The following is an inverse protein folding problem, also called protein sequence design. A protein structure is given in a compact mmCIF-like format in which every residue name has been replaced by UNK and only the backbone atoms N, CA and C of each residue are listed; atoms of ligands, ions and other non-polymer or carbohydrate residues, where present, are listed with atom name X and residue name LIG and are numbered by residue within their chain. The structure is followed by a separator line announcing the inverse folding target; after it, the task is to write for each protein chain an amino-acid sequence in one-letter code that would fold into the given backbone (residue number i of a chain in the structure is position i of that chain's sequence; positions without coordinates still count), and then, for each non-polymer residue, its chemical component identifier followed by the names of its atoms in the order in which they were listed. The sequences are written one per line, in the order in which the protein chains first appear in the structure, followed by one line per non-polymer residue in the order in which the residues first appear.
data_IF_417800058856
#
_entry.id   IF_417800058856
#
_cell.length_a   1.000
_cell.length_b   1.000
_cell.length_c   1.000
_cell.angle_alpha   90.00
_cell.angle_beta   90.00
_cell.angle_gamma   90.00
#
_symmetry.space_group_name_H-M   'P 1'
#
loop_
_entity.id
_entity.type
_entity.pdbx_description
1 polymer ?
#
# COMPACT_ATOMS: atom_id res chain seq x y z
N UNK A 1 -7.75 0.96 16.83
CA UNK A 1 -7.31 2.28 17.38
C UNK A 1 -6.51 3.13 15.91
N UNK A 2 -6.99 4.46 16.18
CA UNK A 2 -6.13 5.51 14.96
C UNK A 2 -5.19 6.22 15.76
N UNK A 3 -4.24 6.43 14.61
CA UNK A 3 -2.65 6.67 15.62
C UNK A 3 -2.65 7.87 14.55
N UNK A 4 -1.51 9.31 15.15
CA UNK A 4 -1.25 10.08 15.00
C UNK A 4 0.25 10.40 14.69
N UNK A 5 0.58 10.34 13.49
CA UNK A 5 1.75 10.97 13.30
C UNK A 5 2.36 12.77 12.94
N UNK A 6 3.64 12.93 12.90
CA UNK A 6 3.89 14.14 13.04
C UNK A 6 4.65 13.89 11.73
N UNK A 7 4.85 14.57 10.52
CA UNK A 7 5.53 14.66 9.21
C UNK A 7 6.69 15.54 9.49
N UNK A 8 8.14 15.70 8.56
CA UNK A 8 9.30 15.79 8.36
C UNK A 8 8.83 17.95 8.80
N UNK A 9 8.14 18.68 7.49
CA UNK A 9 7.13 19.51 8.02
C UNK A 9 5.93 20.36 8.62
N UNK A 10 5.82 19.39 9.45
CA UNK A 10 5.25 20.00 10.96
C UNK A 10 3.37 19.31 10.88
N UNK A 11 3.30 18.56 9.38
CA UNK A 11 2.50 18.17 8.97
C UNK A 11 1.67 16.58 9.75
N UNK A 12 0.39 17.23 10.31
CA UNK A 12 0.04 15.61 10.99
C UNK A 12 -0.69 14.86 10.27
N UNK A 13 -0.34 13.75 10.17
CA UNK A 13 -1.69 12.51 9.32
C UNK A 13 -2.31 11.94 10.96
N UNK A 14 -3.47 11.00 10.19
CA UNK A 14 -4.09 10.02 10.98
C UNK A 14 -3.69 8.81 10.37
N UNK A 15 -3.55 7.99 10.83
CA UNK A 15 -3.34 6.47 10.47
C UNK A 15 -5.16 6.03 11.01
N UNK A 16 -5.69 5.26 9.89
CA UNK A 16 -6.52 4.03 10.46
C UNK A 16 -5.95 2.67 9.56
N UNK A 17 -5.93 1.58 9.88
CA UNK A 17 -5.69 0.21 9.27
C UNK A 17 -6.28 0.58 7.89
N UNK A 18 -5.83 0.29 7.02
CA UNK A 18 -6.22 0.56 5.66
C UNK A 18 -5.83 1.88 5.24
N UNK A 19 -6.30 2.96 5.86
CA UNK A 19 -6.48 4.11 5.22
C UNK A 19 -5.62 5.22 6.42
N UNK A 20 -5.44 6.50 5.32
CA UNK A 20 -4.64 7.76 6.00
C UNK A 20 -5.10 8.74 5.81
N UNK A 21 -5.48 9.83 6.15
CA UNK A 21 -5.74 11.43 6.35
C UNK A 21 -4.84 12.56 6.73
N UNK A 22 -4.52 13.65 5.94
CA UNK A 22 -4.09 14.47 6.43
C UNK A 22 -4.74 15.20 7.17
N UNK A 23 -4.34 16.16 8.42
CA UNK A 23 -5.07 17.09 8.90
C UNK A 23 -5.13 18.33 8.39
N UNK A 24 -5.88 19.00 7.94
CA UNK A 24 -6.36 20.03 7.07
C UNK A 24 -6.14 21.31 8.24
N UNK A 25 -6.88 21.39 9.24
CA UNK A 25 -6.85 22.58 10.08
C UNK A 25 -7.39 21.42 11.48
N UNK A 26 -6.32 22.16 12.68
CA UNK A 26 -5.87 21.14 13.91
C UNK A 26 -6.68 22.08 14.92
N UNK A 27 -6.84 21.74 16.00
CA UNK A 27 -7.40 22.54 17.17
C UNK A 27 -8.81 23.64 17.30
N UNK A 28 -9.78 22.37 16.56
CA UNK A 28 -10.87 23.12 16.13
C UNK A 28 -11.80 23.13 17.67
N UNK A 29 -11.63 24.06 18.38
CA UNK A 29 -12.61 24.28 19.40
C UNK A 29 -14.14 23.83 19.35
N UNK A 30 -15.16 22.88 19.40
CA UNK A 30 -16.29 22.03 19.68
C UNK A 30 -16.78 21.95 21.26
N UNK A 31 -17.18 23.20 21.84
CA UNK A 31 -17.31 22.84 23.27
C UNK A 31 -16.00 22.48 24.27
N UNK A 32 -16.81 20.93 24.41
CA UNK A 32 -15.52 20.34 25.34
C UNK A 32 -14.86 19.04 24.57
N UNK A 33 -14.83 19.36 23.19
CA UNK A 33 -14.09 18.54 22.65
C UNK A 33 -13.19 19.56 21.34
N UNK A 34 -12.16 18.57 20.88
CA UNK A 34 -11.38 19.33 20.10
C UNK A 34 -11.92 18.67 18.38
N UNK A 35 -12.14 19.59 17.57
CA UNK A 35 -12.10 18.39 16.24
C UNK A 35 -11.39 18.80 15.23
N UNK A 36 -11.00 18.11 14.78
CA UNK A 36 -9.53 18.14 13.29
C UNK A 36 -10.39 17.94 12.12
N UNK A 37 -9.85 18.70 11.32
CA UNK A 37 -10.90 18.40 9.66
C UNK A 37 -9.90 17.91 9.06
N UNK A 38 -9.92 16.85 8.62
CA UNK A 38 -9.19 15.42 7.28
C UNK A 38 -9.78 15.98 5.95
N UNK A 39 -8.83 16.01 5.50
CA UNK A 39 -8.92 16.10 3.42
C UNK A 39 -9.47 14.89 3.28
N UNK A 40 -9.39 13.38 3.72
CA UNK A 40 -9.98 12.26 3.35
C UNK A 40 -10.55 11.56 3.96
N UNK A 41 -12.08 10.70 3.94
CA UNK A 41 -12.69 9.85 4.60
C UNK A 41 -11.75 8.73 5.16
N UNK A 42 -11.90 8.31 5.82
CA UNK A 42 -11.37 7.09 6.62
C UNK A 42 -12.13 6.18 6.84
N UNK A 43 -11.45 4.90 6.50
CA UNK A 43 -12.64 3.77 5.93
C UNK A 43 -12.57 3.24 7.42
N UNK A 44 -13.91 2.59 7.64
CA UNK A 44 -14.01 1.63 9.07
C UNK A 44 -12.77 0.74 9.19
N UNK A 45 -12.42 0.61 10.46
CA UNK A 45 -11.63 -0.58 10.70
C UNK A 45 -12.00 -2.06 10.15
N UNK A 46 -11.98 -1.87 8.93
CA UNK A 46 -12.17 -3.40 8.17
C UNK A 46 -11.27 -4.48 8.90
N UNK A 47 -11.22 -5.51 10.11
CA UNK A 47 -10.10 -6.26 10.24
C UNK A 47 -10.07 -7.35 9.34
N UNK A 48 -10.58 -7.05 7.97
CA UNK A 48 -10.31 -8.06 6.55
C UNK A 48 -9.74 -6.68 5.84
N UNK A 49 -8.87 -5.85 6.28
CA UNK A 49 -7.67 -5.59 5.30
C UNK A 49 -6.97 -6.58 5.26
N UNK A 50 -7.37 -7.22 3.92
CA UNK A 50 -5.90 -8.57 3.70
C UNK A 50 -4.50 -7.95 3.75
N UNK A 51 -3.93 -9.41 3.46
CA UNK A 51 -2.15 -8.71 3.64
C UNK A 51 -1.78 -8.11 1.69
N UNK A 52 -0.74 -8.08 1.88
CA UNK A 52 -0.45 -7.23 0.40
C UNK A 52 -0.53 -8.13 -0.26
N UNK A 53 -0.37 -9.96 -0.27
CA UNK A 53 -0.57 -10.77 -0.58
C UNK A 53 -2.21 -11.30 -1.25
N UNK A 54 -3.17 -10.53 -0.78
CA UNK A 54 -4.53 -10.56 -0.74
C UNK A 54 -4.75 -9.44 -2.06
N UNK A 55 -4.75 -8.35 -1.44
CA UNK A 55 -4.41 -7.34 -2.42
C UNK A 55 -3.91 -7.44 -3.88
N UNK A 56 -2.79 -8.28 -4.07
CA UNK A 56 -2.33 -8.52 -5.32
C UNK A 56 -3.20 -9.91 -5.85
N UNK A 57 -4.03 -10.31 -5.35
CA UNK A 57 -4.87 -11.73 -5.59
C UNK A 57 -5.94 -11.24 -5.96
N UNK A 58 -6.69 -9.93 -5.70
CA UNK A 58 -7.79 -9.59 -6.01
C UNK A 58 -7.99 -8.42 -7.06
N UNK A 59 -6.74 -8.10 -7.96
CA UNK A 59 -6.44 -7.32 -8.53
C UNK A 59 -5.73 -7.94 -9.91
N UNK A 60 -6.92 -8.05 -10.81
CA UNK A 60 -6.81 -8.36 -12.50
C UNK A 60 -5.55 -7.99 -12.64
N UNK A 61 -4.83 -6.57 -12.84
CA UNK A 61 -4.32 -6.51 -13.78
C UNK A 61 -2.29 -6.19 -12.91
N UNK A 62 -2.30 -7.14 -11.24
CA UNK A 62 -1.37 -7.31 -11.12
C UNK A 62 -1.07 -8.82 -11.05
N UNK A 63 -2.04 -9.24 -12.03
CA UNK A 63 -1.43 -11.65 -11.84
C UNK A 63 -0.34 -11.54 -12.38
N UNK A 64 0.19 -10.80 -13.66
CA UNK A 64 1.42 -11.53 -13.94
C UNK A 64 2.61 -11.57 -12.80
N UNK A 65 2.62 -10.28 -11.99
CA UNK A 65 3.86 -9.87 -10.79
C UNK A 65 3.45 -10.65 -9.47
N UNK A 66 2.14 -11.25 -9.48
CA UNK A 66 2.37 -12.42 -8.50
C UNK A 66 2.91 -13.71 -8.70
N UNK A 67 2.37 -13.87 -10.20
CA UNK A 67 3.07 -15.28 -10.64
C UNK A 67 5.01 -15.18 -10.87
N UNK A 68 5.40 -13.96 -10.89
CA UNK A 68 6.52 -13.51 -10.85
C UNK A 68 7.27 -13.56 -8.71
N UNK A 69 6.35 -13.28 -7.99
CA UNK A 69 6.52 -13.16 -6.96
C UNK A 69 6.29 -14.82 -6.56
N UNK A 70 5.34 -15.46 -6.14
CA UNK A 70 5.17 -17.27 -6.81
C UNK A 70 6.61 -17.70 -7.21
N UNK A 71 7.31 -17.11 -8.04
CA UNK A 71 8.57 -18.10 -8.22
C UNK A 71 9.96 -17.61 -7.77
N UNK A 72 9.74 -15.96 -7.37
CA UNK A 72 11.17 -15.63 -7.09
C UNK A 72 11.26 -16.42 -5.13
N UNK A 73 10.74 -16.54 -4.98
CA UNK A 73 10.63 -17.90 -3.50
C UNK A 73 9.41 -17.14 -2.32
N UNK A 74 9.07 -18.67 -1.71
CA UNK A 74 7.98 -18.32 -0.52
C UNK A 74 8.46 -17.31 0.62
N UNK A 75 9.60 -17.00 0.17
CA UNK A 75 10.40 -16.02 1.93
C UNK A 75 9.31 -14.02 1.23
N UNK A 76 9.20 -14.04 -0.45
CA UNK A 76 8.54 -13.40 -0.34
C UNK A 76 7.22 -13.55 -0.39
N UNK A 77 6.50 -14.57 -0.23
CA UNK A 77 4.88 -14.30 -0.13
C UNK A 77 4.88 -14.38 1.00
N UNK A 78 5.51 -15.22 2.21
CA UNK A 78 5.49 -15.23 3.70
C UNK A 78 5.89 -13.78 4.18
N UNK A 79 6.88 -12.73 3.90
CA UNK A 79 6.83 -11.43 3.77
C UNK A 79 5.68 -10.09 3.47
N UNK A 80 4.88 -10.51 2.13
CA UNK A 80 3.88 -9.71 2.05
C UNK A 80 2.52 -10.25 2.47
N UNK A 81 2.50 -11.76 2.85
CA UNK A 81 1.26 -12.37 4.17
C UNK A 81 1.52 -11.67 5.26
N UNK A 82 2.93 -11.08 5.67
CA UNK A 82 2.79 -10.66 7.24
C UNK A 82 2.56 -9.13 7.18
N UNK A 83 0.80 -9.34 7.91
CA UNK A 83 0.13 -8.23 7.66
C UNK A 83 1.04 -6.96 8.95
N UNK A 84 1.68 -7.36 9.56
CA UNK A 84 2.84 -6.34 10.63
C UNK A 84 3.81 -6.06 10.07
N UNK A 85 4.17 -6.70 9.03
CA UNK A 85 5.65 -6.05 8.31
C UNK A 85 4.95 -4.25 7.25
N UNK A 86 5.40 -3.23 8.09
CA UNK A 86 5.97 -2.26 7.13
C UNK A 86 6.40 -2.22 5.79
N UNK A 87 6.31 -2.52 4.59
CA UNK A 87 6.92 -2.87 3.43
C UNK A 87 5.64 -2.24 2.44
N UNK A 88 6.53 -1.24 1.55
CA UNK A 88 6.16 -0.71 0.21
C UNK A 88 6.82 -1.55 -1.04
N UNK A 89 5.72 -2.24 -1.64
CA UNK A 89 5.67 -2.40 -2.69
C UNK A 89 5.62 -1.46 -4.02
N UNK A 90 6.41 -1.52 -5.03
CA UNK A 90 6.06 -0.98 -6.14
C UNK A 90 5.66 -2.14 -6.89
N UNK A 91 4.33 -1.99 -7.21
CA UNK A 91 3.47 -3.33 -8.33
C UNK A 91 3.57 -2.91 -9.54
N UNK A 92 4.29 -3.42 -10.16
CA UNK A 92 3.98 -3.41 -11.58
C UNK A 92 2.86 -3.66 -12.14
N UNK A 93 2.20 -3.24 -13.36
CA UNK A 93 0.81 -3.65 -13.65
C UNK A 93 1.49 -4.53 -14.80
N UNK A 94 0.44 -5.81 -15.20
CA UNK A 94 0.57 -6.33 -16.86
C UNK A 94 0.54 -5.76 -17.79
N UNK A 95 0.67 -5.06 -17.71
CA UNK A 95 1.16 -3.48 -19.56
C UNK A 95 2.38 -3.29 -18.92
N UNK A 96 2.75 -3.18 -17.94
CA UNK A 96 3.89 -2.24 -17.65
C UNK A 96 5.13 -3.47 -18.00
N UNK A 97 5.03 -4.50 -17.12
CA UNK A 97 5.34 -5.63 -17.58
C UNK A 97 5.69 -6.36 -19.05
N UNK A 98 4.41 -6.49 -19.99
CA UNK A 98 4.67 -6.79 -20.87
C UNK A 98 5.78 -5.97 -21.69
N UNK A 99 5.21 -4.56 -21.49
CA UNK A 99 6.38 -3.03 -22.05
C UNK A 99 7.66 -3.45 -22.18
N UNK A 100 8.43 -4.30 -20.58
CA UNK A 100 9.38 -4.26 -20.14
C UNK A 100 10.41 -5.20 -20.93
N UNK A 101 9.20 -6.39 -20.99
CA UNK A 101 9.43 -7.77 -22.36
C UNK A 101 9.83 -7.67 -23.26
N UNK A 102 8.77 -6.51 -24.20
CA UNK A 102 8.70 -6.01 -25.31
C UNK A 102 10.06 -5.31 -25.48
N UNK A 103 10.65 -4.29 -24.61
CA UNK A 103 11.80 -3.34 -24.38
C UNK A 103 13.06 -4.34 -24.08
N UNK A 104 13.01 -5.19 -24.14
CA UNK A 104 14.06 -6.69 -23.59
C UNK A 104 14.31 -7.08 -24.28
N UNK A 105 14.62 -7.24 -25.90
CA UNK A 105 14.49 -8.38 -26.84
C UNK A 105 15.84 -8.98 -26.66
N UNK A 106 16.77 -8.94 -26.13
CA UNK A 106 18.27 -9.03 -25.61
C UNK A 106 19.00 -9.89 -24.77
N UNK A 107 18.14 -10.85 -23.77
CA UNK A 107 18.80 -11.50 -23.20
C UNK A 107 18.69 -13.31 -23.25
N UNK A 108 18.36 -13.10 -24.31
CA UNK A 108 18.16 -14.97 -24.54
C UNK A 108 19.28 -15.68 -25.71
N UNK A 109 20.40 -15.16 -25.77
CA UNK A 109 21.62 -15.79 -26.44
C UNK A 109 22.77 -14.82 -26.53
N UNK A 110 23.52 -15.09 -25.02
CA UNK A 110 25.35 -14.95 -25.25
C UNK A 110 25.06 -16.66 -25.25
N UNK A 111 25.82 -16.91 -26.25
CA UNK A 111 26.25 -18.19 -26.98
C UNK A 111 28.05 -18.42 -26.57
#
# INVERSE_FOLDING_TARGET
NLNMFEGANGTLRVAAPGSWAWVADADIVAGSQVAHLVDTVLLPTDEDAGSIYDALSDDPDLTVFKSLVDAAGADYVALLSNASAEVTVLAPTNAAMLALLSAQPGNATDD
#
